data_IF_888031014257
#
_entry.id   IF_888031014257
#
_cell.length_a   1.000
_cell.length_b   1.000
_cell.length_c   1.000
_cell.angle_alpha   90.00
_cell.angle_beta   90.00
_cell.angle_gamma   90.00
#
_symmetry.space_group_name_H-M   'P 1'
#
loop_
_entity.id
_entity.type
_entity.pdbx_description
1 polymer ?
#
# COMPACT_ATOMS: atom_id res chain seq x y z
N UNK A 1 4.90 -13.24 17.56
CA UNK A 1 3.56 -12.09 17.01
C UNK A 1 4.32 -12.30 15.76
N UNK A 2 3.27 -12.43 14.87
CA UNK A 2 3.17 -12.75 13.21
C UNK A 2 2.95 -11.80 12.71
N UNK A 3 4.10 -11.08 11.58
CA UNK A 3 3.70 -9.34 10.97
C UNK A 3 3.39 -9.55 9.36
N UNK A 4 2.12 -8.89 9.22
CA UNK A 4 1.72 -8.83 7.70
C UNK A 4 1.89 -7.65 7.03
N UNK A 5 2.07 -7.56 5.71
CA UNK A 5 2.93 -6.48 5.21
C UNK A 5 1.77 -6.34 3.96
N UNK A 6 0.65 -5.23 3.66
CA UNK A 6 -0.02 -5.25 3.06
C UNK A 6 0.30 -4.64 1.42
N UNK A 7 0.81 -4.48 0.03
CA UNK A 7 0.57 -3.69 -0.28
C UNK A 7 -0.74 -3.68 -1.20
N UNK A 8 -1.55 -2.50 -1.20
CA UNK A 8 -2.64 -1.77 -2.14
C UNK A 8 -2.38 -0.93 -3.18
N UNK A 9 -2.92 -1.24 -4.21
CA UNK A 9 -2.50 -0.58 -5.45
C UNK A 9 -3.44 0.40 -5.25
N UNK A 10 -2.35 1.56 -6.24
CA UNK A 10 -3.64 3.34 -6.22
C UNK A 10 -4.16 3.24 -6.95
N UNK A 11 -5.05 3.43 -6.36
CA UNK A 11 -6.33 4.07 -7.55
C UNK A 11 -6.98 5.29 -6.79
N UNK A 12 -7.56 6.10 -7.80
CA UNK A 12 -9.01 7.36 -7.35
C UNK A 12 -9.82 6.95 -6.67
N UNK A 13 -10.53 5.21 -6.67
CA UNK A 13 -11.56 4.97 -5.77
C UNK A 13 -11.31 4.56 -4.52
N UNK A 14 -12.03 4.25 -3.55
CA UNK A 14 -12.10 3.76 -2.09
C UNK A 14 -11.68 2.19 -2.36
N UNK A 15 -12.27 1.73 -3.55
CA UNK A 15 -12.54 0.29 -3.38
C UNK A 15 -11.13 -0.72 -3.02
N UNK A 16 -9.93 -0.66 -3.86
CA UNK A 16 -9.21 -1.51 -3.10
C UNK A 16 -8.44 -1.04 -1.79
N UNK A 17 -8.20 -0.12 -1.95
CA UNK A 17 -7.86 0.15 -0.09
C UNK A 17 -8.95 -0.11 1.24
N UNK A 18 -10.27 0.26 1.10
CA UNK A 18 -11.30 0.12 1.83
C UNK A 18 -11.36 -1.99 1.85
N UNK A 19 -11.10 -2.27 0.45
CA UNK A 19 -11.06 -4.23 0.64
C UNK A 19 -9.65 -4.78 1.80
N UNK A 20 -8.82 -4.11 1.33
CA UNK A 20 -7.34 -4.43 1.99
C UNK A 20 -7.18 -3.78 3.49
N UNK A 21 -7.81 -3.12 3.73
CA UNK A 21 -8.31 -2.28 5.35
C UNK A 21 -9.37 -3.35 6.01
N UNK A 22 -10.08 -3.91 5.03
CA UNK A 22 -10.89 -4.95 5.46
C UNK A 22 -10.22 -5.78 6.20
N UNK A 23 -9.53 -6.86 5.40
CA UNK A 23 -8.48 -7.81 5.44
C UNK A 23 -7.99 -7.33 5.95
N UNK A 24 -7.25 -6.63 6.92
CA UNK A 24 -6.26 -6.51 7.37
C UNK A 24 -6.86 -6.19 9.35
N UNK A 25 -8.11 -5.56 8.87
CA UNK A 25 -9.18 -5.52 10.36
C UNK A 25 -9.61 -7.15 10.74
N UNK A 26 -9.98 -7.78 9.73
CA UNK A 26 -10.49 -8.61 9.66
C UNK A 26 -9.06 -10.22 10.75
N UNK A 27 -8.02 -9.61 10.04
CA UNK A 27 -6.95 -10.48 10.60
C UNK A 27 -6.45 -9.73 12.10
N UNK A 28 -6.12 -8.54 12.57
CA UNK A 28 -5.76 -8.60 13.88
C UNK A 28 -7.41 -8.82 14.85
N UNK A 29 -8.49 -8.16 14.42
CA UNK A 29 -9.78 -8.93 14.99
C UNK A 29 -9.44 -10.40 15.59
N UNK A 30 -9.40 -11.65 14.81
CA UNK A 30 -9.21 -12.55 14.66
C UNK A 30 -7.76 -13.32 15.62
N UNK A 31 -7.13 -12.56 15.12
CA UNK A 31 -5.28 -12.79 16.20
C UNK A 31 -4.61 -12.19 16.44
N UNK A 32 -4.90 -12.56 17.79
CA UNK A 32 -4.61 -11.48 18.80
C UNK A 32 -2.95 -10.80 18.52
N UNK A 33 -2.25 -11.77 18.15
CA UNK A 33 -0.43 -11.87 18.24
C UNK A 33 -0.28 -11.04 16.21
N UNK A 34 -1.17 -11.07 15.91
CA UNK A 34 -1.05 -10.58 14.27
C UNK A 34 -1.07 -8.82 14.12
N UNK A 35 0.24 -8.36 14.05
CA UNK A 35 0.11 -6.66 13.37
C UNK A 35 0.59 -6.75 11.35
N UNK A 36 -0.29 -5.47 11.57
CA UNK A 36 -0.20 -5.08 10.09
C UNK A 36 0.27 -3.87 9.09
N UNK A 37 0.97 -3.80 8.20
CA UNK A 37 1.77 -2.76 7.68
C UNK A 37 1.28 -2.48 6.62
N UNK A 38 0.35 -1.69 6.35
CA UNK A 38 0.08 -1.31 5.10
C UNK A 38 1.04 -0.53 4.31
N UNK A 39 1.20 -0.77 2.72
CA UNK A 39 1.61 0.47 2.12
C UNK A 39 0.75 0.69 1.09
N UNK A 40 0.53 1.80 1.06
CA UNK A 40 -0.64 2.54 -0.40
C UNK A 40 -0.26 3.34 -0.68
N UNK A 41 -0.25 4.41 -2.07
CA UNK A 41 -0.39 5.15 -2.76
C UNK A 41 -1.87 5.91 -2.33
N UNK A 42 -2.69 5.53 -2.16
CA UNK A 42 -4.26 6.37 -1.77
C UNK A 42 -4.25 7.05 -1.42
N UNK A 43 -4.82 8.11 -2.05
CA UNK A 43 -4.70 9.80 -1.79
C UNK A 43 -5.90 9.58 -0.86
N UNK A 44 -6.78 8.42 -0.48
CA UNK A 44 -7.91 8.69 0.49
C UNK A 44 -7.80 7.75 1.77
N UNK A 45 -6.35 7.68 2.08
CA UNK A 45 -6.12 6.57 3.27
C UNK A 45 -6.90 7.32 4.46
N UNK A 46 -6.45 8.65 4.53
CA UNK A 46 -6.52 9.24 5.76
C UNK A 46 -8.01 9.32 6.03
N UNK A 47 -9.18 8.94 5.14
CA UNK A 47 -10.90 9.06 5.27
C UNK A 47 -10.83 7.52 5.83
N UNK A 48 -10.26 6.48 6.43
CA UNK A 48 -10.58 5.79 6.76
C UNK A 48 -9.84 5.73 8.47
N UNK A 49 -10.51 4.91 9.77
CA UNK A 49 -9.97 4.83 10.34
C UNK A 49 -9.46 3.32 10.64
N UNK A 50 -8.50 3.59 11.23
CA UNK A 50 -7.17 2.93 11.50
C UNK A 50 -7.09 1.75 12.77
N UNK A 51 -7.53 0.73 13.39
CA UNK A 51 -7.63 -0.14 14.43
C UNK A 51 -6.37 -0.17 15.17
N UNK A 52 -5.82 -0.76 15.97
CA UNK A 52 -5.02 -0.71 16.68
C UNK A 52 -4.41 -2.33 16.16
N UNK A 53 -2.98 -2.39 15.96
CA UNK A 53 -2.03 -3.18 15.57
C UNK A 53 -1.69 -2.88 14.17
N UNK A 54 -2.85 -2.02 13.40
CA UNK A 54 -2.38 -2.04 12.07
C UNK A 54 -1.86 -0.11 11.76
N UNK A 55 -0.87 -0.15 11.29
CA UNK A 55 -0.27 1.08 10.94
C UNK A 55 0.13 1.18 9.36
N UNK A 56 0.43 2.43 8.69
CA UNK A 56 0.65 2.37 6.70
C UNK A 56 1.62 3.12 6.34
N UNK A 57 2.05 3.50 5.42
CA UNK A 57 3.07 3.87 4.96
C UNK A 57 2.09 4.25 3.45
N UNK A 58 2.20 5.98 3.46
CA UNK A 58 1.38 6.20 2.57
C UNK A 58 2.72 6.89 1.16
N UNK A 59 3.23 5.78 0.17
CA UNK A 59 3.92 5.86 -0.67
C UNK A 59 3.19 7.15 -1.81
N UNK A 60 4.11 7.51 -2.68
CA UNK A 60 3.90 8.87 -3.37
C UNK A 60 2.75 8.79 -4.37
N UNK A 61 1.97 8.66 -4.58
CA UNK A 61 0.83 8.33 -5.45
C UNK A 61 0.83 9.17 -7.08
N UNK A 62 0.50 7.56 -7.77
CA UNK A 62 0.61 7.76 -9.07
C UNK A 62 -0.40 7.87 -9.49
N UNK A 63 -0.94 8.07 -10.44
CA UNK A 63 -2.16 8.71 -11.61
C UNK A 63 -2.10 7.90 -12.87
N UNK A 64 -3.30 7.37 -13.34
CA UNK A 64 -3.61 7.19 -14.83
C UNK A 64 -4.18 8.16 -15.46
N UNK A 65 -3.62 8.44 -16.20
CA UNK A 65 -4.28 9.34 -17.31
C UNK A 65 -5.19 8.81 -18.64
N UNK A 66 -6.32 9.22 -19.36
CA UNK A 66 -7.09 8.65 -20.28
C UNK A 66 -6.72 7.29 -21.19
N UNK A 67 -5.50 7.29 -21.35
CA UNK A 67 -5.18 6.73 -22.43
C UNK A 67 -4.37 5.50 -21.28
N UNK A 68 -4.52 5.70 -19.95
CA UNK A 68 -4.35 4.10 -18.86
C UNK A 68 -2.33 4.39 -18.81
N UNK A 69 -1.94 5.41 -19.09
CA UNK A 69 -0.41 5.89 -18.68
C UNK A 69 -0.50 6.30 -17.23
N UNK A 70 0.25 5.85 -16.54
CA UNK A 70 0.65 6.27 -14.93
C UNK A 70 1.92 7.48 -15.28
N UNK A 71 1.14 8.25 -14.01
CA UNK A 71 2.35 9.45 -14.36
C UNK A 71 2.19 9.55 -12.64
N UNK A 72 2.91 10.97 -11.88
CA UNK A 72 3.42 11.76 -10.42
C UNK A 72 2.21 11.78 -10.61
N UNK A 73 1.64 11.55 -9.27
CA UNK A 73 0.53 12.52 -8.73
C UNK A 73 0.53 13.86 -8.49
N UNK A 74 1.09 13.86 -7.03
CA UNK A 74 1.60 15.17 -6.36
C UNK A 74 2.94 15.56 -6.97
N UNK A 75 3.62 14.41 -7.06
CA UNK A 75 5.13 15.37 -6.81
C UNK A 75 5.59 15.73 -8.29
N UNK A 76 6.55 17.06 -8.57
CA UNK A 76 6.66 17.42 -9.77
C UNK A 76 8.19 16.66 -10.37
N UNK A 77 7.84 14.93 -10.65
CA UNK A 77 8.95 13.86 -11.30
C UNK A 77 8.30 13.08 -11.99
N UNK A 78 9.41 12.26 -12.90
CA UNK A 78 8.91 11.91 -14.01
C UNK A 78 8.65 10.61 -13.24
N UNK A 79 8.11 9.69 -14.02
CA UNK A 79 7.49 8.34 -14.06
C UNK A 79 8.53 7.67 -13.05
N UNK A 80 9.70 7.36 -13.63
CA UNK A 80 10.77 6.68 -13.81
C UNK A 80 11.19 6.75 -11.83
N UNK A 81 11.39 8.33 -11.76
CA UNK A 81 11.95 8.34 -10.29
C UNK A 81 11.18 7.87 -9.32
N UNK A 82 9.87 8.02 -9.18
CA UNK A 82 8.86 8.05 -8.91
C UNK A 82 8.31 6.59 -8.41
N UNK A 83 8.29 6.14 -9.39
CA UNK A 83 8.53 4.54 -9.39
C UNK A 83 9.97 3.62 -8.53
N UNK A 84 11.00 4.21 -8.68
CA UNK A 84 12.34 4.24 -8.19
C UNK A 84 12.19 4.14 -6.48
N UNK A 85 11.44 5.47 -6.61
CA UNK A 85 11.38 5.87 -5.00
C UNK A 85 10.22 5.19 -4.46
N UNK A 86 9.27 4.73 -4.97
CA UNK A 86 7.92 3.74 -4.36
C UNK A 86 8.81 2.39 -4.07
N UNK A 87 9.68 1.88 -5.48
CA UNK A 87 10.52 0.85 -5.01
C UNK A 87 10.98 0.75 -3.89
N UNK A 88 11.67 1.71 -3.53
CA UNK A 88 12.76 1.51 -2.02
C UNK A 88 12.05 1.89 -1.32
N UNK A 89 11.02 2.87 -1.06
CA UNK A 89 10.12 2.28 0.35
C UNK A 89 9.80 1.22 0.26
N UNK A 90 9.28 0.53 -0.58
CA UNK A 90 8.78 -0.68 -0.52
C UNK A 90 9.43 -1.45 0.04
N UNK A 91 11.17 -2.09 -0.82
CA UNK A 91 12.27 -2.67 0.06
C UNK A 91 12.57 -2.65 1.38
N UNK A 92 12.74 -1.25 1.82
CA UNK A 92 13.10 -0.77 3.12
C UNK A 92 11.99 -0.91 4.25
N UNK A 93 10.64 -0.64 3.99
CA UNK A 93 9.66 -1.32 4.62
C UNK A 93 9.71 -2.92 4.84
N UNK A 94 9.93 -4.12 3.92
CA UNK A 94 9.96 -5.20 3.82
C UNK A 94 11.60 -5.75 4.77
N UNK A 95 12.45 -5.24 4.44
CA UNK A 95 13.64 -5.34 5.20
C UNK A 95 13.40 -4.88 6.73
N UNK A 96 12.74 -4.26 6.96
CA UNK A 96 13.06 -3.66 8.68
C UNK A 96 11.86 -3.95 9.24
N UNK A 97 10.88 -4.35 8.58
CA UNK A 97 9.15 -4.75 9.58
C UNK A 97 9.31 -6.21 9.37
N UNK A 98 9.93 -6.78 8.24
CA UNK A 98 10.78 -8.43 8.27
C UNK A 98 8.85 -9.74 8.69
N UNK A 99 8.61 -8.84 7.06
CA UNK A 99 6.85 -9.45 7.46
C UNK A 99 7.03 -11.22 7.30
N UNK A 100 5.86 -11.84 7.69
CA UNK A 100 5.65 -13.08 7.83
C UNK A 100 5.26 -13.52 6.46
N UNK A 101 4.31 -12.70 6.20
CA UNK A 101 3.38 -12.53 5.12
C UNK A 101 3.85 -11.45 4.26
N UNK A 102 3.37 -11.21 2.88
CA UNK A 102 3.34 -10.18 2.12
C UNK A 102 1.65 -10.80 1.27
N UNK A 103 1.10 -9.53 1.45
CA UNK A 103 -0.54 -9.58 0.66
C UNK A 103 -0.39 -8.06 -0.74
N UNK A 104 -0.26 -8.61 -1.81
CA UNK A 104 -0.13 -7.22 -2.99
C UNK A 104 -1.66 -7.89 -3.18
N UNK A 105 -2.19 -6.70 -3.76
CA UNK A 105 -3.47 -6.16 -4.26
C UNK A 105 -3.18 -6.30 -5.39
N UNK A 106 -3.46 -6.65 -6.97
CA UNK A 106 -3.53 -6.31 -8.16
C UNK A 106 -2.20 -6.33 -8.61
N UNK A 107 -1.41 -5.44 -8.52
CA UNK A 107 0.19 -5.87 -9.11
C UNK A 107 1.01 -5.91 -8.15
N UNK A 108 1.71 -7.35 -8.54
CA UNK A 108 2.64 -8.08 -7.34
C UNK A 108 3.82 -7.42 -7.67
N UNK A 109 4.01 -6.42 -8.87
CA UNK A 109 5.76 -6.12 -8.67
C UNK A 109 5.61 -4.26 -8.89
N UNK A 110 4.30 -4.49 -8.34
CA UNK A 110 4.39 -2.64 -8.01
C UNK A 110 3.26 -1.98 -9.34
N UNK A 111 3.94 -0.65 -9.87
CA UNK A 111 3.11 -0.15 -10.83
C UNK A 111 2.86 -0.92 -12.23
N UNK A 112 3.96 -1.28 -12.74
CA UNK A 112 4.10 -2.02 -14.47
C UNK A 112 4.46 -3.90 -14.49
N UNK A 113 3.89 -4.45 -14.08
CA UNK A 113 3.77 -5.77 -14.26
C UNK A 113 3.82 -6.70 -15.41
#
# INVERSE_FOLDING_TARGET
MKRVLIYSHDTFGLGNIRRMLEVARHLVQNSPEVSVLVLTGSPMLHAFRIPARIDYVKLPCLARDTSGRYSARSLPMDLQQTVRLRANLIKSAIADFQPDVVLVDKKPFGVED
#
